data_IF_579869599773
#
_entry.id   IF_579869599773
#
_cell.length_a   1.000
_cell.length_b   1.000
_cell.length_c   1.000
_cell.angle_alpha   90.00
_cell.angle_beta   90.00
_cell.angle_gamma   90.00
#
_symmetry.space_group_name_H-M   'P 1'
#
loop_
_entity.id
_entity.type
_entity.pdbx_description
1 polymer ?
#
# COMPACT_ATOMS: atom_id res chain seq x y z
N UNK A 1 -43.13 -0.75 -19.34
CA UNK A 1 -42.26 -0.23 -17.57
C UNK A 1 -41.06 -1.43 -17.48
N UNK A 2 -40.05 -0.59 -16.94
CA UNK A 2 -38.91 -1.21 -16.46
C UNK A 2 -39.19 -1.92 -15.12
N UNK A 3 -38.90 -2.71 -14.58
CA UNK A 3 -39.02 -3.32 -13.22
C UNK A 3 -37.90 -2.47 -12.43
N UNK A 4 -38.47 -2.29 -10.89
CA UNK A 4 -37.68 -1.65 -10.01
C UNK A 4 -36.06 -2.55 -10.03
N UNK A 5 -36.18 -3.78 -10.23
CA UNK A 5 -34.55 -4.41 -10.45
C UNK A 5 -33.57 -3.99 -11.76
N UNK A 6 -34.71 -3.60 -12.55
CA UNK A 6 -33.64 -2.99 -13.71
C UNK A 6 -32.89 -1.86 -13.41
N UNK A 7 -32.99 -1.27 -12.09
CA UNK A 7 -32.49 -0.24 -11.38
C UNK A 7 -31.12 -0.26 -10.35
N UNK A 8 -30.01 0.00 -10.16
CA UNK A 8 -28.97 -0.18 -9.51
C UNK A 8 -29.63 0.54 -7.84
N UNK A 9 -29.11 -0.14 -6.64
CA UNK A 9 -29.47 0.44 -5.82
C UNK A 9 -28.42 1.38 -5.36
N UNK A 10 -29.12 2.33 -4.32
CA UNK A 10 -28.51 4.05 -4.43
C UNK A 10 -29.12 3.81 -2.89
N UNK A 11 -28.48 4.45 -2.10
CA UNK A 11 -28.77 4.91 -0.13
C UNK A 11 -28.92 6.82 -0.53
N UNK A 12 -28.69 6.73 -1.68
CA UNK A 12 -29.17 8.65 -1.82
C UNK A 12 -30.42 9.20 -2.17
N UNK A 13 -31.44 8.16 -2.37
CA UNK A 13 -32.79 8.29 -3.04
C UNK A 13 -33.41 7.48 -2.32
N UNK A 14 -34.25 8.46 -2.27
CA UNK A 14 -35.67 8.24 -1.11
C UNK A 14 -36.17 6.63 -1.26
N UNK A 15 -36.50 6.03 -2.74
CA UNK A 15 -36.96 4.78 -3.49
C UNK A 15 -35.62 3.78 -3.40
N UNK A 16 -34.63 4.26 -2.39
CA UNK A 16 -33.57 3.53 -2.21
C UNK A 16 -32.59 2.38 -4.05
N UNK A 17 -33.44 3.23 -5.22
CA UNK A 17 -32.91 2.92 -6.52
C UNK A 17 -32.38 4.13 -7.18
N UNK A 18 -31.61 3.58 -8.32
CA UNK A 18 -30.83 5.11 -8.96
C UNK A 18 -31.98 5.76 -10.27
N UNK A 19 -31.25 6.86 -10.45
CA UNK A 19 -32.38 7.24 -11.40
C UNK A 19 -32.44 7.19 -12.92
N UNK A 20 -31.06 6.07 -12.79
CA UNK A 20 -31.50 5.38 -14.47
C UNK A 20 -31.07 4.28 -14.43
N UNK A 21 -31.45 3.36 -15.44
CA UNK A 21 -31.46 1.73 -15.60
C UNK A 21 -29.96 1.26 -15.24
N UNK A 22 -29.95 0.03 -15.38
CA UNK A 22 -28.75 -0.82 -14.89
C UNK A 22 -27.44 -0.22 -16.06
N UNK A 23 -28.08 -0.59 -17.04
CA UNK A 23 -27.56 -0.75 -18.66
C UNK A 23 -27.21 0.35 -18.55
N UNK A 24 -28.09 2.02 -18.38
CA UNK A 24 -27.34 3.62 -18.21
C UNK A 24 -26.05 3.24 -17.57
N UNK A 25 -26.24 2.87 -16.60
CA UNK A 25 -25.28 3.06 -15.25
C UNK A 25 -24.00 2.73 -15.58
N UNK A 26 -24.34 1.42 -15.94
CA UNK A 26 -22.69 0.22 -16.83
C UNK A 26 -22.44 1.30 -17.85
N UNK A 27 -23.19 1.80 -18.68
CA UNK A 27 -22.63 2.69 -19.69
C UNK A 27 -21.86 3.60 -19.30
N UNK A 28 -22.68 4.61 -18.05
CA UNK A 28 -21.76 5.95 -17.51
C UNK A 28 -20.65 5.49 -17.29
N UNK A 29 -20.44 4.52 -16.48
CA UNK A 29 -19.56 4.18 -15.64
C UNK A 29 -18.38 3.89 -16.87
N UNK A 30 -18.49 2.74 -17.29
CA UNK A 30 -17.67 2.62 -18.59
C UNK A 30 -16.93 3.72 -19.29
N UNK A 31 -17.56 4.78 -20.01
CA UNK A 31 -17.04 5.85 -20.26
C UNK A 31 -16.51 6.56 -19.33
N UNK A 32 -17.14 7.03 -18.23
CA UNK A 32 -16.68 7.86 -17.54
C UNK A 32 -15.09 6.82 -16.90
N UNK A 33 -15.03 5.37 -16.78
CA UNK A 33 -13.27 5.33 -16.35
C UNK A 33 -12.80 5.60 -17.60
N UNK A 34 -13.43 5.22 -19.00
CA UNK A 34 -12.10 5.34 -20.19
C UNK A 34 -11.89 7.03 -20.10
N UNK A 35 -12.56 8.01 -19.75
CA UNK A 35 -12.38 9.56 -19.86
C UNK A 35 -11.09 9.39 -18.95
N UNK A 36 -11.24 8.80 -17.25
CA UNK A 36 -10.39 9.21 -16.50
C UNK A 36 -9.34 8.20 -16.83
N UNK A 37 -8.94 7.32 -17.70
CA UNK A 37 -7.70 6.74 -18.02
C UNK A 37 -7.71 5.28 -17.52
N UNK A 38 -8.71 4.75 -16.72
CA UNK A 38 -9.13 3.70 -15.88
C UNK A 38 -8.64 3.80 -14.37
N UNK A 39 -9.09 2.58 -13.48
CA UNK A 39 -8.83 2.34 -12.03
C UNK A 39 -7.44 2.90 -11.36
N UNK A 40 -6.65 2.47 -11.90
CA UNK A 40 -5.32 3.05 -11.45
C UNK A 40 -4.62 4.10 -11.73
N UNK A 41 -5.06 5.14 -13.11
CA UNK A 41 -4.87 6.15 -12.69
C UNK A 41 -5.50 7.27 -12.38
N UNK A 42 -7.06 6.96 -12.00
CA UNK A 42 -8.16 7.51 -10.89
C UNK A 42 -7.55 7.38 -9.43
N UNK A 43 -6.57 6.23 -9.24
CA UNK A 43 -6.56 5.76 -7.70
C UNK A 43 -4.86 6.40 -7.87
N UNK A 44 -3.90 6.32 -8.26
CA UNK A 44 -2.69 7.26 -8.14
C UNK A 44 -2.75 8.58 -8.02
N UNK A 45 -3.78 9.04 -9.01
CA UNK A 45 -3.74 10.53 -9.28
C UNK A 45 -4.70 11.46 -8.00
N UNK A 46 -5.48 10.87 -7.49
CA UNK A 46 -6.64 11.19 -6.16
C UNK A 46 -6.03 10.81 -4.99
N UNK A 47 -4.88 10.11 -4.74
CA UNK A 47 -4.36 9.60 -3.89
C UNK A 47 -2.97 9.88 -3.38
N UNK A 48 -2.09 10.12 -4.17
CA UNK A 48 -1.13 10.74 -4.50
C UNK A 48 -0.79 11.62 -5.45
N UNK A 49 -0.88 12.19 -6.00
CA UNK A 49 -0.91 13.24 -7.05
C UNK A 49 -0.21 12.85 -8.07
N UNK A 50 0.08 11.55 -8.55
CA UNK A 50 1.21 11.36 -9.58
C UNK A 50 0.31 10.79 -10.88
N UNK A 51 0.62 11.07 -11.79
CA UNK A 51 0.21 10.43 -12.82
C UNK A 51 1.20 8.78 -13.22
N UNK A 52 0.03 8.15 -13.93
CA UNK A 52 0.04 6.85 -14.36
C UNK A 52 1.73 6.61 -14.82
N UNK A 53 2.18 7.41 -15.83
CA UNK A 53 3.48 7.78 -16.73
C UNK A 53 4.69 7.96 -15.81
N UNK A 54 4.23 8.90 -14.68
CA UNK A 54 5.14 8.88 -13.44
C UNK A 54 5.46 7.92 -12.56
N UNK A 55 4.06 6.98 -11.95
CA UNK A 55 4.81 5.96 -11.46
C UNK A 55 5.15 4.73 -11.89
N UNK A 56 5.33 4.38 -13.54
CA UNK A 56 5.35 3.55 -14.43
C UNK A 56 7.38 4.19 -14.61
N UNK A 57 7.96 5.05 -14.68
CA UNK A 57 8.88 5.60 -14.60
C UNK A 57 9.53 5.78 -13.53
N UNK A 58 9.00 6.01 -12.01
CA UNK A 58 9.81 5.89 -11.38
C UNK A 58 9.62 3.78 -11.02
N UNK A 59 8.98 2.91 -11.64
CA UNK A 59 9.14 1.34 -11.50
C UNK A 59 10.32 1.15 -12.23
N UNK A 60 10.86 2.04 -13.08
CA UNK A 60 11.71 1.73 -14.34
C UNK A 60 12.89 1.81 -13.96
N UNK A 61 13.01 3.11 -13.09
CA UNK A 61 14.08 3.82 -12.53
C UNK A 61 14.44 3.20 -11.17
N UNK A 62 13.71 2.18 -10.40
CA UNK A 62 13.97 1.03 -9.62
C UNK A 62 14.48 -0.46 -10.07
N UNK A 63 14.24 -0.49 -11.32
CA UNK A 63 14.66 -2.12 -11.88
C UNK A 63 13.39 -2.57 -11.73
N UNK A 64 12.42 -2.18 -11.38
CA UNK A 64 11.13 -3.21 -10.58
C UNK A 64 11.03 -3.22 -9.38
N UNK A 65 11.83 -2.71 -8.84
CA UNK A 65 12.37 -3.92 -7.16
C UNK A 65 11.81 -2.10 -6.10
N UNK A 66 11.52 -2.67 -4.52
CA UNK A 66 11.57 -2.22 -3.64
C UNK A 66 12.84 -1.17 -3.75
N UNK A 67 12.47 0.34 -3.26
CA UNK A 67 13.97 0.98 -3.50
C UNK A 67 14.32 0.75 -1.91
N UNK A 68 13.72 0.41 -1.03
CA UNK A 68 14.48 -0.27 0.88
C UNK A 68 15.18 -1.23 0.54
N UNK A 69 14.60 -2.20 0.19
CA UNK A 69 14.99 -3.52 0.32
C UNK A 69 15.85 -4.54 -1.31
N UNK A 70 15.79 -3.56 -2.37
CA UNK A 70 16.08 -4.20 -3.54
C UNK A 70 15.89 -5.69 -3.79
N UNK A 71 15.06 -6.23 -3.18
CA UNK A 71 14.86 -8.11 -3.49
C UNK A 71 12.70 -8.31 -4.27
N UNK A 72 12.16 -7.70 -3.43
CA UNK A 72 11.06 -8.01 -3.88
C UNK A 72 10.38 -6.87 -4.88
N UNK A 73 9.39 -6.86 -5.49
CA UNK A 73 8.88 -6.25 -6.67
C UNK A 73 8.26 -4.77 -6.17
N UNK A 74 8.08 -3.43 -6.43
CA UNK A 74 7.80 -2.48 -5.85
C UNK A 74 6.49 -2.38 -6.24
N UNK A 75 5.55 -2.16 -5.26
CA UNK A 75 3.55 -2.48 -5.64
C UNK A 75 3.16 -1.42 -4.88
N UNK A 76 3.52 -0.97 -4.13
CA UNK A 76 2.87 0.41 -3.24
C UNK A 76 3.77 1.70 -3.38
N UNK A 77 3.09 2.69 -3.58
CA UNK A 77 3.50 4.11 -3.80
C UNK A 77 3.32 4.83 -2.12
N UNK A 78 4.74 4.78 -1.64
CA UNK A 78 5.45 5.17 -0.65
C UNK A 78 5.43 7.00 -0.85
N UNK A 79 4.84 7.64 0.53
CA UNK A 79 4.52 9.20 0.34
C UNK A 79 5.00 9.27 1.90
N UNK A 80 5.44 10.52 2.11
CA UNK A 80 5.90 10.98 3.48
C UNK A 80 4.27 11.55 3.64
N UNK A 81 4.03 11.23 5.54
CA UNK A 81 2.42 11.53 6.06
C UNK A 81 2.51 12.98 6.44
N UNK A 82 3.74 14.06 6.44
CA UNK A 82 3.28 15.09 6.93
C UNK A 82 2.99 16.16 5.22
N UNK A 83 3.84 16.04 4.43
CA UNK A 83 3.75 16.74 2.89
C UNK A 83 2.69 15.75 2.02
N UNK A 84 2.47 15.26 2.26
CA UNK A 84 1.92 14.08 1.25
C UNK A 84 3.28 14.18 0.04
N UNK A 85 4.48 14.47 -0.46
CA UNK A 85 4.99 13.93 -0.90
C UNK A 85 5.55 12.53 -1.27
N UNK A 86 5.21 12.26 -2.54
CA UNK A 86 5.77 10.75 -3.11
C UNK A 86 7.59 10.41 -2.45
N UNK A 87 7.36 9.53 -2.38
CA UNK A 87 8.96 9.05 -1.89
C UNK A 87 9.54 8.05 -2.86
N UNK A 88 8.99 6.66 -2.91
CA UNK A 88 9.42 5.79 -4.11
C UNK A 88 8.45 4.38 -3.90
N UNK A 89 8.65 3.97 -4.81
CA UNK A 89 7.84 3.06 -4.92
C UNK A 89 8.56 1.56 -3.94
N UNK A 90 7.61 0.62 -3.08
CA UNK A 90 7.88 -0.04 -2.19
C UNK A 90 7.22 -1.16 -2.48
N UNK A 91 7.85 -2.60 -2.19
CA UNK A 91 7.40 -4.04 -1.45
C UNK A 91 6.34 -3.67 -0.17
N UNK A 92 5.34 -4.45 0.17
CA UNK A 92 4.08 -4.46 1.28
C UNK A 92 4.95 -4.39 2.20
N UNK A 93 5.86 -5.38 2.61
CA UNK A 93 6.88 -5.48 4.19
C UNK A 93 7.47 -4.03 4.22
N UNK A 94 8.03 -3.58 3.55
CA UNK A 94 9.07 -2.27 3.78
C UNK A 94 7.70 -1.14 3.88
N UNK A 95 7.18 -0.92 3.05
CA UNK A 95 5.75 0.21 3.34
C UNK A 95 5.48 -0.52 4.54
N UNK A 96 4.57 -1.66 5.14
CA UNK A 96 4.10 -1.64 6.03
C UNK A 96 4.77 -1.48 7.20
N UNK A 97 6.04 -2.10 7.12
CA UNK A 97 7.39 -1.75 8.42
C UNK A 97 7.53 -0.47 8.54
N UNK A 98 7.45 0.65 7.71
CA UNK A 98 7.82 2.09 8.13
C UNK A 98 6.44 2.42 8.79
N UNK A 99 5.27 2.31 8.19
CA UNK A 99 4.20 2.80 8.86
C UNK A 99 3.63 1.76 9.93
N UNK A 100 4.54 0.61 10.51
CA UNK A 100 4.14 0.32 12.03
C UNK A 100 5.51 1.08 13.30
N UNK A 101 6.25 1.66 12.28
CA UNK A 101 7.00 2.11 12.91
C UNK A 101 7.17 4.00 12.90
N UNK A 102 5.77 4.55 12.69
CA UNK A 102 4.76 5.60 12.36
C UNK A 102 6.06 6.29 11.16
N UNK A 103 6.72 5.89 10.59
CA UNK A 103 7.70 7.06 9.65
C UNK A 103 8.66 7.54 10.59
N UNK A 104 9.04 7.08 11.83
CA UNK A 104 9.79 7.77 13.02
C UNK A 104 11.43 7.19 12.39
N UNK A 105 12.57 8.03 11.97
CA UNK A 105 13.73 7.77 11.80
C UNK A 105 14.52 7.29 13.32
N UNK A 106 14.00 8.31 14.28
CA UNK A 106 14.53 8.03 15.60
C UNK A 106 14.43 5.99 16.49
N UNK A 107 13.03 5.93 15.84
CA UNK A 107 12.81 4.62 16.41
C UNK A 107 12.60 3.41 15.95
N UNK A 108 12.88 3.76 13.88
CA UNK A 108 13.79 2.78 13.67
C UNK A 108 14.73 2.06 14.02
N UNK A 109 15.74 3.57 13.70
CA UNK A 109 17.33 3.42 14.17
C UNK A 109 17.70 2.88 15.85
N UNK A 110 16.60 2.84 16.67
CA UNK A 110 16.15 1.97 17.72
C UNK A 110 15.96 0.39 17.47
N UNK A 111 15.39 0.65 16.96
CA UNK A 111 14.44 -0.84 16.40
C UNK A 111 15.90 -1.88 15.62
N UNK A 112 16.80 -0.81 15.10
CA UNK A 112 17.60 -1.90 14.26
C UNK A 112 18.81 -2.63 15.10
N UNK A 113 19.18 -1.47 16.40
CA UNK A 113 20.20 -1.57 17.26
C UNK A 113 19.65 -2.84 17.99
N UNK A 114 18.10 -2.86 18.55
CA UNK A 114 17.60 -4.07 19.38
C UNK A 114 17.35 -5.48 18.40
N UNK A 115 17.73 -5.57 16.96
CA UNK A 115 17.82 -6.81 16.49
C UNK A 115 19.49 -7.04 16.35
N UNK A 116 20.59 -6.08 16.21
CA UNK A 116 21.40 -6.22 16.26
C UNK A 116 21.88 -6.71 17.66
N UNK A 117 21.86 -6.28 18.75
CA UNK A 117 22.36 -6.57 20.17
C UNK A 117 21.86 -7.66 20.16
N UNK A 118 20.65 -8.59 20.00
CA UNK A 118 20.19 -9.68 20.03
C UNK A 118 21.00 -10.91 19.14
N UNK A 119 21.00 -10.12 17.87
CA UNK A 119 22.01 -10.99 16.83
C UNK A 119 23.50 -10.89 17.57
N UNK A 120 23.63 -10.13 18.21
CA UNK A 120 25.45 -10.08 18.90
C UNK A 120 25.21 -11.24 20.51
N UNK A 121 24.38 -10.87 21.06
CA UNK A 121 24.39 -12.12 22.24
C UNK A 121 24.16 -13.43 21.66
N UNK A 122 23.27 -13.20 20.77
CA UNK A 122 23.01 -14.66 19.79
C UNK A 122 24.61 -15.71 19.80
N UNK A 123 25.59 -14.62 19.01
CA UNK A 123 27.04 -15.13 18.58
C UNK A 123 27.74 -15.53 19.68
N UNK A 124 27.50 -15.07 21.02
CA UNK A 124 27.81 -15.42 22.49
C UNK A 124 26.99 -16.49 22.66
N UNK A 125 26.58 -17.66 22.40
CA UNK A 125 26.06 -18.56 23.08
C UNK A 125 26.65 -19.10 24.62
N UNK A 126 26.06 -19.94 24.93
CA UNK A 126 26.58 -20.00 26.39
C UNK A 126 27.88 -20.66 26.12
N UNK A 127 28.62 -20.45 27.24
CA UNK A 127 29.76 -20.99 27.41
C UNK A 127 29.29 -22.71 27.66
N UNK A 128 30.48 -23.37 27.30
CA UNK A 128 30.04 -24.49 27.02
C UNK A 128 29.84 -25.41 28.10
N UNK A 129 29.06 -25.62 29.00
CA UNK A 129 28.26 -26.60 30.31
C UNK A 129 26.82 -25.40 30.84
N UNK A 130 26.57 -24.18 30.30
CA UNK A 130 25.83 -23.59 31.14
C UNK A 130 24.55 -23.80 30.56
N UNK A 131 23.45 -24.84 30.95
CA UNK A 131 21.74 -25.07 30.69
C UNK A 131 20.83 -23.96 31.12
N UNK A 132 20.25 -23.52 29.59
CA UNK A 132 19.47 -22.24 29.90
C UNK A 132 18.09 -22.90 30.17
N UNK A 133 17.19 -23.78 30.88
CA UNK A 133 16.21 -24.01 31.30
C UNK A 133 16.26 -25.00 32.56
N UNK A 134 15.28 -24.63 33.71
CA UNK A 134 15.04 -25.52 34.44
C UNK A 134 14.41 -26.41 34.16
N UNK A 135 14.77 -27.74 34.17
CA UNK A 135 14.07 -29.17 34.24
C UNK A 135 13.64 -29.12 35.45
N UNK A 136 12.11 -28.60 35.45
CA UNK A 136 10.93 -29.60 35.22
C UNK A 136 9.77 -30.16 35.20
#
# INVERSE_FOLDING_TARGET
MLSLEAFPRSRANSNGRGSYCLACHNERGRKSLAERGGSRTYHLSRRYGISAEEADLMLVDQSGLCAICAKAPAAHVDHDHDSGAVRSLLCFNCNGGLGQFKDDPALLRVAARYVESHRAGQLVGPPPGQQWWPTD
#
